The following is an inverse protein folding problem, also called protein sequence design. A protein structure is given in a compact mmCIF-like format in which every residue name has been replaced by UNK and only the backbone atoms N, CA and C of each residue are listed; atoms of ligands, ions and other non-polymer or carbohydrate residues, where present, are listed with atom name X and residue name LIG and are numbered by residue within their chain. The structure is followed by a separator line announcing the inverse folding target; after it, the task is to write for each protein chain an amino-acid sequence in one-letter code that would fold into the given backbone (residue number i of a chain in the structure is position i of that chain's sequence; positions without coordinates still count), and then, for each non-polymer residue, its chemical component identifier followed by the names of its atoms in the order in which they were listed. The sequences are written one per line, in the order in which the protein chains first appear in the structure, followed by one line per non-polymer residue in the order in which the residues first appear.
data_IF_411747158017
#
_entry.id   IF_411747158017
#
_cell.length_a   1.000
_cell.length_b   1.000
_cell.length_c   1.000
_cell.angle_alpha   90.00
_cell.angle_beta   90.00
_cell.angle_gamma   90.00
#
_symmetry.space_group_name_H-M   'P 1'
#
loop_
_entity.id
_entity.type
_entity.pdbx_description
1 polymer ?
#
# COMPACT_ATOMS: atom_id res chain seq x y z
N UNK A 1 49.58 -11.00 -15.54
CA UNK A 1 48.80 -12.12 -14.75
C UNK A 1 47.72 -10.85 -13.65
N UNK A 2 47.03 -9.91 -14.43
CA UNK A 2 45.45 -9.60 -13.57
C UNK A 2 44.52 -9.47 -14.14
N UNK A 3 43.51 -9.50 -13.07
CA UNK A 3 42.15 -10.08 -13.79
C UNK A 3 41.84 -11.17 -14.20
N UNK A 4 41.08 -11.74 -13.19
CA UNK A 4 40.07 -12.92 -13.13
C UNK A 4 39.33 -12.62 -11.60
N UNK A 5 39.45 -11.74 -10.51
CA UNK A 5 38.83 -11.48 -9.56
C UNK A 5 37.83 -10.82 -9.02
N UNK A 6 37.52 -9.56 -9.99
CA UNK A 6 36.60 -8.78 -10.18
C UNK A 6 35.37 -9.20 -10.93
N UNK A 7 35.53 -10.38 -11.79
CA UNK A 7 34.10 -10.78 -12.55
C UNK A 7 33.45 -11.65 -11.32
N UNK A 8 33.97 -11.96 -10.72
CA UNK A 8 33.34 -13.05 -9.63
C UNK A 8 32.44 -12.33 -8.63
N UNK A 9 33.16 -11.26 -8.24
CA UNK A 9 32.67 -10.43 -6.99
C UNK A 9 30.69 -9.65 -7.78
N UNK A 10 30.71 -9.27 -8.66
CA UNK A 10 29.59 -8.86 -9.41
C UNK A 10 28.41 -9.69 -9.52
N UNK A 11 29.17 -11.22 -10.02
CA UNK A 11 28.48 -12.20 -10.04
C UNK A 11 27.49 -12.08 -8.85
N UNK A 12 28.17 -12.12 -7.84
CA UNK A 12 27.25 -12.81 -6.00
C UNK A 12 26.40 -12.06 -6.06
N UNK A 13 26.56 -10.70 -6.30
CA UNK A 13 25.82 -9.30 -5.83
C UNK A 13 24.35 -9.49 -6.50
N UNK A 14 24.73 -9.47 -8.11
CA UNK A 14 23.54 -9.84 -8.86
C UNK A 14 22.69 -11.31 -8.84
N UNK A 15 23.06 -12.16 -8.39
CA UNK A 15 22.78 -13.46 -8.14
C UNK A 15 22.38 -13.94 -6.73
N UNK A 16 22.80 -12.27 -5.93
CA UNK A 16 21.98 -12.06 -4.49
C UNK A 16 21.16 -11.12 -4.78
N UNK A 17 20.52 -10.41 -6.14
CA UNK A 17 19.48 -9.44 -6.35
C UNK A 17 18.99 -9.84 -6.56
N UNK A 18 18.75 -11.08 -7.82
CA UNK A 18 17.58 -11.52 -8.39
C UNK A 18 16.92 -12.38 -7.05
N UNK A 19 18.06 -12.94 -6.34
CA UNK A 19 17.16 -13.65 -4.79
C UNK A 19 16.51 -12.87 -4.17
N UNK A 20 16.87 -11.71 -3.41
CA UNK A 20 16.10 -10.03 -3.37
C UNK A 20 14.58 -10.46 -3.75
N UNK A 21 14.79 -10.30 -5.13
CA UNK A 21 13.31 -9.83 -6.20
C UNK A 21 12.59 -11.27 -5.87
N UNK A 22 12.89 -12.17 -5.70
CA UNK A 22 12.13 -13.43 -6.01
C UNK A 22 11.82 -13.93 -4.41
N UNK A 23 12.18 -13.08 -3.31
CA UNK A 23 12.06 -13.75 -1.99
C UNK A 23 11.17 -12.19 -1.12
N UNK A 24 10.96 -11.49 -2.12
CA UNK A 24 10.34 -10.00 -1.83
C UNK A 24 8.84 -10.53 -2.29
N UNK A 25 8.98 -11.28 -3.14
CA UNK A 25 7.74 -11.75 -3.83
C UNK A 25 7.43 -13.22 -2.79
N UNK A 26 7.84 -13.91 -2.49
CA UNK A 26 7.60 -15.05 -1.40
C UNK A 26 7.44 -14.47 0.20
N UNK A 27 8.28 -13.48 0.49
CA UNK A 27 7.30 -12.97 1.70
C UNK A 27 6.37 -12.22 1.83
N UNK A 28 6.05 -11.63 0.72
CA UNK A 28 4.26 -11.37 0.68
C UNK A 28 3.61 -12.28 -0.07
N UNK A 29 3.84 -13.68 -0.46
CA UNK A 29 3.47 -14.61 -0.33
C UNK A 29 3.39 -16.03 0.91
N UNK A 30 2.74 -15.31 1.50
CA UNK A 30 1.68 -16.69 2.32
C UNK A 30 0.86 -16.54 1.67
N UNK A 31 0.58 -16.98 0.42
CA UNK A 31 -0.64 -17.13 -0.27
C UNK A 31 -0.43 -18.52 -1.22
N UNK A 32 -0.21 -19.14 -0.51
CA UNK A 32 -0.09 -20.55 -1.64
C UNK A 32 -1.76 -21.43 -2.15
N UNK A 33 -1.92 -21.04 -3.05
CA UNK A 33 -2.88 -21.53 -3.86
C UNK A 33 -3.09 -21.56 -5.32
N UNK A 34 -3.01 -20.21 -5.53
CA UNK A 34 -4.00 -19.47 -6.93
C UNK A 34 -2.68 -19.89 -8.26
N UNK A 35 -1.80 -19.71 -8.44
CA UNK A 35 -0.46 -19.49 -9.06
C UNK A 35 -0.49 -21.23 -10.44
N UNK A 36 -0.99 -21.97 -9.91
CA UNK A 36 -1.27 -22.92 -10.88
C UNK A 36 -2.10 -23.36 -11.48
N UNK A 37 -3.12 -22.39 -11.36
CA UNK A 37 -4.36 -22.05 -12.44
C UNK A 37 -4.06 -21.09 -13.24
N UNK A 38 -3.61 -19.79 -13.24
CA UNK A 38 -3.33 -19.08 -14.46
C UNK A 38 -2.42 -18.84 -15.54
N UNK A 39 -1.65 -19.58 -15.67
CA UNK A 39 -0.62 -20.12 -16.68
C UNK A 39 -0.95 -20.73 -17.96
N UNK A 40 -2.53 -21.65 -17.85
CA UNK A 40 -2.79 -21.93 -19.15
C UNK A 40 -3.62 -21.31 -20.19
N UNK A 41 -4.39 -20.15 -20.16
CA UNK A 41 -5.45 -19.25 -20.30
C UNK A 41 -4.77 -18.13 -21.61
N UNK A 42 -3.17 -17.66 -21.63
CA UNK A 42 -2.85 -16.59 -22.35
C UNK A 42 -2.02 -16.85 -24.03
N UNK A 43 -2.13 -18.43 -24.12
CA UNK A 43 -1.73 -18.49 -25.92
C UNK A 43 -3.34 -18.66 -26.70
N UNK A 44 -4.10 -18.42 -26.50
CA UNK A 44 -4.89 -18.29 -27.71
C UNK A 44 -6.21 -17.33 -28.30
N UNK A 45 -5.77 -16.11 -28.85
CA UNK A 45 -6.50 -15.42 -30.03
C UNK A 45 -5.83 -14.60 -31.32
N UNK A 46 -5.52 -15.18 -32.00
CA UNK A 46 -5.32 -14.33 -33.15
C UNK A 46 -6.50 -13.20 -33.20
N UNK A 47 -6.18 -12.09 -33.33
CA UNK A 47 -6.43 -10.99 -33.70
C UNK A 47 -6.98 -10.26 -35.35
N UNK A 48 -8.19 -10.37 -35.98
CA UNK A 48 -8.50 -9.97 -37.37
C UNK A 48 -8.21 -8.83 -37.32
N UNK A 49 -8.38 -8.33 -38.97
CA UNK A 49 -7.74 -7.37 -39.58
C UNK A 49 -9.08 -6.34 -39.76
N UNK A 50 -8.69 -5.19 -39.36
CA UNK A 50 -9.68 -4.08 -39.08
C UNK A 50 -10.36 -3.31 -40.54
N UNK A 51 -11.84 -3.34 -40.90
CA UNK A 51 -12.53 -2.71 -42.10
C UNK A 51 -11.69 -1.17 -42.49
N UNK A 52 -12.39 -0.35 -43.84
CA UNK A 52 -11.30 0.41 -44.18
C UNK A 52 -12.66 1.92 -43.62
N UNK A 53 -11.71 2.93 -43.60
CA UNK A 53 -12.33 4.01 -43.42
C UNK A 53 -13.03 4.70 -44.12
N UNK A 54 -13.76 5.27 -43.19
CA UNK A 54 -15.40 6.52 -44.04
C UNK A 54 -14.39 7.80 -44.32
N UNK A 55 -15.34 8.17 -45.70
CA UNK A 55 -14.74 9.44 -45.95
C UNK A 55 -14.93 10.54 -45.37
N UNK A 56 -14.07 11.84 -45.15
CA UNK A 56 -13.59 13.05 -44.36
C UNK A 56 -14.82 13.83 -44.42
N UNK A 57 -15.25 14.03 -43.88
CA UNK A 57 -16.99 15.36 -43.30
C UNK A 57 -16.20 16.59 -43.75
N UNK A 58 -17.05 17.30 -44.56
CA UNK A 58 -16.80 18.90 -44.74
C UNK A 58 -16.70 19.63 -43.52
N UNK A 59 -15.76 21.02 -43.74
CA UNK A 59 -15.44 21.39 -42.61
C UNK A 59 -16.81 22.23 -41.95
N UNK A 60 -16.89 22.41 -40.89
CA UNK A 60 -18.02 22.62 -40.09
C UNK A 60 -17.41 23.51 -39.50
N UNK A 61 -17.41 24.85 -39.63
CA UNK A 61 -17.17 26.24 -38.77
C UNK A 61 -17.73 26.15 -37.58
N UNK A 62 -17.05 25.85 -37.19
CA UNK A 62 -16.99 25.69 -35.55
C UNK A 62 -17.27 27.22 -35.42
N UNK A 63 -18.12 28.27 -34.89
CA UNK A 63 -17.71 29.35 -34.11
C UNK A 63 -16.59 29.60 -33.04
N UNK A 64 -15.47 29.76 -33.13
CA UNK A 64 -14.81 30.12 -31.85
C UNK A 64 -15.18 30.13 -31.07
N UNK A 65 -14.80 29.18 -30.02
CA UNK A 65 -15.37 29.11 -27.96
C UNK A 65 -14.97 30.25 -27.86
N UNK A 66 -15.95 30.87 -27.32
CA UNK A 66 -15.79 32.37 -26.77
C UNK A 66 -14.79 31.77 -25.23
N UNK A 67 -13.10 32.36 -25.01
CA UNK A 67 -12.50 32.10 -24.20
C UNK A 67 -13.20 31.91 -22.85
N UNK A 68 -14.18 33.23 -22.76
CA UNK A 68 -14.76 33.18 -21.37
C UNK A 68 -15.67 31.98 -21.06
N UNK A 69 -15.99 31.19 -21.79
CA UNK A 69 -16.93 29.59 -22.04
C UNK A 69 -16.02 28.91 -21.94
N UNK A 70 -15.19 28.70 -22.31
CA UNK A 70 -14.14 28.26 -21.76
C UNK A 70 -13.46 27.73 -20.97
N UNK A 71 -12.77 28.89 -20.29
CA UNK A 71 -12.40 29.00 -18.64
C UNK A 71 -13.51 28.70 -17.97
N UNK A 72 -14.92 28.54 -17.92
CA UNK A 72 -16.16 28.64 -17.05
C UNK A 72 -16.08 27.18 -17.08
N UNK A 73 -16.05 26.47 -18.43
CA UNK A 73 -16.28 25.35 -17.75
C UNK A 73 -14.79 24.60 -18.22
N UNK A 74 -13.84 25.13 -17.73
CA UNK A 74 -12.89 23.91 -17.18
C UNK A 74 -12.82 24.25 -15.91
N UNK A 75 -13.29 24.88 -15.23
CA UNK A 75 -13.40 25.38 -14.05
C UNK A 75 -13.98 24.74 -13.27
N UNK A 76 -15.34 24.85 -13.59
CA UNK A 76 -16.42 23.92 -13.33
C UNK A 76 -16.11 22.51 -13.46
N UNK A 77 -15.41 21.97 -14.57
CA UNK A 77 -14.98 20.59 -14.53
C UNK A 77 -13.93 19.81 -13.44
N UNK A 78 -12.97 21.03 -12.93
CA UNK A 78 -12.41 20.93 -11.95
C UNK A 78 -12.89 21.00 -10.61
N UNK A 79 -13.57 21.66 -10.08
CA UNK A 79 -14.52 22.19 -9.13
C UNK A 79 -15.24 20.45 -9.14
N UNK A 80 -16.08 20.18 -9.92
CA UNK A 80 -16.86 19.23 -9.48
C UNK A 80 -15.86 17.94 -9.60
N UNK A 81 -15.13 17.60 -10.08
CA UNK A 81 -13.89 16.43 -9.73
C UNK A 81 -13.13 16.88 -8.39
N UNK A 82 -13.19 17.96 -7.69
CA UNK A 82 -12.43 18.34 -6.20
C UNK A 82 -13.97 17.61 -5.47
N UNK A 83 -14.78 18.12 -5.67
CA UNK A 83 -16.40 18.02 -4.96
C UNK A 83 -16.24 15.99 -5.37
N UNK A 84 -16.46 15.64 -6.29
CA UNK A 84 -16.29 14.12 -6.28
C UNK A 84 -15.03 13.34 -5.87
N UNK A 85 -13.67 13.91 -5.66
CA UNK A 85 -12.85 13.32 -5.05
C UNK A 85 -13.34 13.91 -3.19
N UNK A 86 -13.92 14.83 -2.35
CA UNK A 86 -13.68 14.92 -1.38
C UNK A 86 -15.27 13.60 -1.03
N UNK A 87 -16.27 13.57 -2.20
CA UNK A 87 -17.34 12.31 -1.56
C UNK A 87 -16.59 10.89 -1.79
N UNK A 88 -15.52 10.61 -2.49
CA UNK A 88 -14.86 9.54 -2.61
C UNK A 88 -14.42 9.56 -1.24
N UNK A 89 -13.49 10.24 -1.02
CA UNK A 89 -12.76 10.07 0.52
C UNK A 89 -13.67 9.72 1.75
N UNK A 90 -15.03 11.21 1.67
CA UNK A 90 -15.47 10.38 2.36
C UNK A 90 -16.18 9.30 2.67
N UNK A 91 -16.33 8.70 1.44
CA UNK A 91 -16.97 7.20 1.55
C UNK A 91 -16.13 6.08 2.40
N UNK A 92 -14.62 6.38 1.84
CA UNK A 92 -13.17 5.53 2.42
C UNK A 92 -13.25 5.58 3.79
N UNK A 93 -13.71 7.10 4.21
CA UNK A 93 -13.12 7.35 5.55
C UNK A 93 -14.69 6.18 6.46
N UNK A 94 -15.74 6.66 5.98
CA UNK A 94 -16.80 6.03 6.59
C UNK A 94 -16.56 4.37 6.28
N UNK A 95 -16.05 3.76 5.68
CA UNK A 95 -16.34 2.38 4.96
C UNK A 95 -14.82 2.07 6.52
N UNK A 96 -14.09 2.89 6.23
CA UNK A 96 -12.70 2.60 7.10
C UNK A 96 -13.41 2.17 8.85
N UNK A 97 -14.24 3.35 8.79
CA UNK A 97 -14.71 3.20 10.70
C UNK A 97 -15.79 2.11 10.92
N UNK A 98 -16.69 1.29 9.84
CA UNK A 98 -17.51 0.63 9.96
C UNK A 98 -16.52 -0.71 9.64
N UNK A 99 -16.18 -0.94 8.83
CA UNK A 99 -15.39 -2.28 8.46
C UNK A 99 -14.30 -2.33 10.25
N UNK A 100 -13.80 -1.17 10.76
CA UNK A 100 -13.33 -1.76 12.11
C UNK A 100 -14.28 -2.50 13.14
N UNK A 101 -15.53 -1.69 12.86
CA UNK A 101 -16.58 -1.80 14.02
C UNK A 101 -17.54 -3.30 13.66
N UNK A 102 -17.80 -3.48 12.68
CA UNK A 102 -18.41 -4.31 11.76
C UNK A 102 -17.73 -5.45 11.20
N UNK A 103 -16.59 -5.47 10.54
CA UNK A 103 -15.45 -5.95 9.87
C UNK A 103 -16.59 -5.70 7.83
N UNK A 104 -16.19 -6.96 7.74
CA UNK A 104 -16.13 -7.22 6.16
C UNK A 104 -17.68 -7.22 5.81
N UNK A 105 -18.43 -7.81 6.74
CA UNK A 105 -20.24 -7.93 6.91
C UNK A 105 -20.58 -6.10 6.58
N UNK A 106 -20.25 -5.17 7.28
CA UNK A 106 -20.82 -3.52 6.97
C UNK A 106 -21.68 -3.20 6.15
N UNK A 107 -22.79 -2.94 6.71
CA UNK A 107 -23.58 -2.64 5.64
C UNK A 107 -23.61 -0.94 4.93
N UNK A 108 -23.64 -0.94 3.37
CA UNK A 108 -23.51 -0.45 2.18
C UNK A 108 -24.46 1.15 2.85
N UNK A 109 -25.54 0.98 3.12
CA UNK A 109 -26.41 1.91 3.28
C UNK A 109 -25.80 2.72 4.90
N UNK A 110 -25.27 1.95 5.99
CA UNK A 110 -24.97 2.59 7.26
C UNK A 110 -23.25 3.61 6.49
N UNK A 111 -22.53 3.04 5.62
CA UNK A 111 -21.35 3.78 5.00
C UNK A 111 -21.90 4.96 4.07
N UNK A 112 -22.92 4.59 3.54
CA UNK A 112 -23.95 5.81 2.50
C UNK A 112 -23.99 7.12 3.86
N UNK A 113 -24.90 6.57 4.39
CA UNK A 113 -25.14 7.89 6.43
C UNK A 113 -23.84 8.18 6.57
N UNK A 114 -23.44 7.42 6.82
CA UNK A 114 -22.05 8.08 7.36
C UNK A 114 -21.08 8.81 6.75
N UNK A 115 -20.99 8.89 5.59
CA UNK A 115 -20.45 9.58 4.55
C UNK A 115 -21.36 10.62 3.74
N UNK A 116 -22.49 11.11 4.55
CA UNK A 116 -23.46 12.01 4.01
C UNK A 116 -23.99 12.07 2.81
N UNK A 117 -23.63 10.60 2.10
CA UNK A 117 -24.50 10.39 0.82
C UNK A 117 -25.77 9.35 0.42
N UNK A 118 -26.43 9.50 -0.32
CA UNK A 118 -27.56 8.35 -0.20
C UNK A 118 -26.89 7.33 -0.99
N UNK A 119 -27.82 6.22 -0.22
CA UNK A 119 -27.21 4.79 -0.59
C UNK A 119 -26.81 4.41 -2.11
N UNK A 120 -27.54 4.57 -3.28
CA UNK A 120 -27.20 4.57 -4.37
C UNK A 120 -25.94 5.08 -4.98
N UNK A 121 -25.35 6.27 -3.97
CA UNK A 121 -23.93 6.69 -4.31
C UNK A 121 -22.86 6.21 -4.23
N UNK A 122 -23.52 5.37 -3.40
CA UNK A 122 -21.89 4.52 -3.02
C UNK A 122 -21.20 3.75 -4.00
N UNK A 123 -22.26 3.18 -4.42
CA UNK A 123 -22.55 2.00 -6.40
C UNK A 123 -21.68 3.18 -7.00
N UNK A 124 -22.19 4.39 -7.21
CA UNK A 124 -21.62 5.08 -8.65
C UNK A 124 -19.94 5.41 -8.31
N UNK A 125 -19.48 5.45 -7.07
CA UNK A 125 -18.00 5.66 -6.45
C UNK A 125 -17.44 4.30 -6.93
N UNK A 126 -18.21 3.02 -6.38
CA UNK A 126 -17.75 1.58 -6.32
C UNK A 126 -18.81 0.78 -6.72
N UNK A 127 -18.69 0.11 -7.70
CA UNK A 127 -19.58 -0.49 -8.51
C UNK A 127 -20.36 -1.67 -7.50
N UNK A 128 -19.55 -2.45 -6.78
CA UNK A 128 -19.67 -3.51 -5.96
C UNK A 128 -18.80 -3.22 -4.49
N UNK A 129 -19.35 -3.78 -3.70
CA UNK A 129 -18.91 -4.34 -2.03
C UNK A 129 -17.61 -4.42 -2.42
N UNK A 130 -17.20 -5.62 -3.24
CA UNK A 130 -15.89 -5.66 -3.54
C UNK A 130 -14.72 -4.72 -4.10
N UNK A 131 -15.37 -4.05 -5.10
CA UNK A 131 -14.57 -3.07 -5.25
C UNK A 131 -14.25 -1.74 -3.93
N UNK A 132 -15.27 -1.61 -3.49
CA UNK A 132 -15.19 -0.59 -2.08
C UNK A 132 -14.46 -1.05 -1.38
N UNK A 133 -14.17 -2.55 -0.78
CA UNK A 133 -13.24 -3.11 0.21
C UNK A 133 -11.48 -3.47 -0.58
N UNK A 134 -11.34 -3.37 -2.08
CA UNK A 134 -10.24 -3.52 -2.27
C UNK A 134 -9.98 -1.70 -2.57
N UNK A 135 -10.45 -0.85 -2.88
CA UNK A 135 -10.32 0.28 -2.70
C UNK A 135 -9.86 0.88 -1.72
N UNK A 136 -10.81 0.32 -0.08
CA UNK A 136 -10.53 0.91 1.16
C UNK A 136 -9.20 0.16 1.41
N UNK A 137 -8.79 -0.69 1.20
CA UNK A 137 -7.81 -1.56 1.22
C UNK A 137 -6.35 -1.17 0.85
N UNK A 138 -6.12 -0.23 -0.66
CA UNK A 138 -5.06 0.32 -0.93
C UNK A 138 -5.04 1.67 -0.23
N UNK A 139 -6.39 2.65 -0.23
CA UNK A 139 -6.08 3.50 0.19
C UNK A 139 -5.67 3.77 1.95
N UNK A 140 -6.03 2.73 2.21
CA UNK A 140 -5.74 2.85 4.36
C UNK A 140 -4.00 2.74 3.52
N UNK A 141 -3.46 1.57 3.23
CA UNK A 141 -2.14 1.06 2.62
C UNK A 141 -1.05 2.08 2.30
N UNK A 142 -1.82 2.77 1.16
CA UNK A 142 -0.81 4.28 1.11
C UNK A 142 -0.71 5.02 2.12
N UNK A 143 -1.87 5.21 2.58
CA UNK A 143 -2.14 6.19 3.94
C UNK A 143 -0.78 5.58 5.05
N UNK A 144 -0.27 4.37 5.19
CA UNK A 144 0.60 4.13 6.07
C UNK A 144 1.82 3.85 5.27
N UNK A 145 1.68 3.85 4.06
CA UNK A 145 3.17 3.82 3.26
C UNK A 145 3.78 5.12 3.31
N UNK A 146 2.70 5.94 3.01
CA UNK A 146 3.54 7.53 2.94
C UNK A 146 3.70 8.20 3.97
N UNK A 147 2.97 7.35 5.00
CA UNK A 147 3.71 7.96 6.73
C UNK A 147 5.21 7.31 6.90
N UNK A 148 5.32 6.01 6.68
CA UNK A 148 6.65 5.58 7.46
C UNK A 148 8.01 5.98 6.02
N UNK A 149 7.48 5.75 4.90
CA UNK A 149 8.49 6.17 3.85
C UNK A 149 8.73 7.58 4.05
N UNK A 150 8.08 8.37 4.86
CA UNK A 150 8.24 10.11 4.74
C UNK A 150 9.18 9.89 6.10
N UNK A 151 9.37 8.96 7.03
CA UNK A 151 10.00 8.98 8.22
C UNK A 151 11.24 8.26 7.72
N UNK A 152 11.42 6.91 6.89
CA UNK A 152 12.50 6.16 6.21
C UNK A 152 13.32 7.51 5.66
N UNK A 153 12.51 8.43 4.83
CA UNK A 153 13.79 9.22 3.81
C UNK A 153 14.10 10.24 4.83
N UNK A 154 13.24 10.42 5.74
CA UNK A 154 14.61 11.64 6.47
C UNK A 154 15.58 11.14 7.48
N UNK A 155 16.32 9.92 7.35
CA UNK A 155 17.00 9.55 7.48
C UNK A 155 17.90 9.03 6.98
N UNK A 156 19.70 9.22 7.06
CA UNK A 156 20.35 8.36 6.13
C UNK A 156 21.32 7.03 7.04
N UNK A 157 21.24 6.92 7.90
CA UNK A 157 21.62 5.98 9.29
C UNK A 157 20.67 4.75 8.74
N UNK A 158 21.42 3.65 9.07
CA UNK A 158 20.39 2.20 8.53
C UNK A 158 19.82 2.41 10.52
N UNK A 159 20.25 2.51 11.84
CA UNK A 159 19.65 2.16 13.02
C UNK A 159 18.67 3.37 13.25
N UNK A 160 19.32 5.02 12.37
CA UNK A 160 17.90 5.89 12.69
C UNK A 160 17.21 5.55 11.70
N UNK A 161 17.20 4.81 10.58
CA UNK A 161 15.64 4.32 10.12
C UNK A 161 14.84 3.29 10.03
N UNK A 162 15.65 2.22 10.61
CA UNK A 162 14.45 1.67 11.71
C UNK A 162 13.77 2.40 13.02
N UNK A 163 14.44 3.38 13.33
CA UNK A 163 13.77 3.95 14.43
C UNK A 163 12.57 4.79 14.25
N UNK A 164 13.21 5.54 13.00
CA UNK A 164 11.81 6.71 12.09
C UNK A 164 10.99 5.64 11.63
N UNK A 165 11.14 4.24 11.16
CA UNK A 165 10.03 3.68 10.38
C UNK A 165 9.01 3.24 11.51
N UNK A 166 10.01 2.54 12.91
CA UNK A 166 8.77 2.02 13.95
C UNK A 166 8.31 2.86 14.73
N UNK A 167 8.60 4.30 14.32
CA UNK A 167 7.83 5.95 15.21
C UNK A 167 6.82 5.89 14.48
N UNK A 168 6.91 6.16 13.26
CA UNK A 168 5.86 6.14 12.36
C UNK A 168 4.81 5.31 12.18
N UNK A 169 5.24 4.09 12.36
CA UNK A 169 3.92 2.91 12.29
C UNK A 169 3.21 3.04 13.46
N UNK A 170 3.79 2.99 14.40
CA UNK A 170 3.22 3.46 16.15
C UNK A 170 2.44 4.35 15.80
N UNK A 171 2.91 5.36 15.41
CA UNK A 171 2.54 6.80 16.11
C UNK A 171 1.77 7.11 14.85
N UNK A 172 1.66 6.63 13.33
CA UNK A 172 0.02 6.01 12.53
C UNK A 172 -0.81 5.59 13.32
N UNK A 173 -0.40 4.45 14.02
CA UNK A 173 -1.53 2.89 14.33
C UNK A 173 -2.23 3.66 15.41
N UNK A 174 -1.85 4.38 16.18
CA UNK A 174 -1.83 5.29 17.45
C UNK A 174 -3.30 6.30 16.98
N UNK A 175 -2.54 7.35 16.19
CA UNK A 175 -3.21 8.06 15.45
C UNK A 175 -5.03 8.13 15.01
N UNK A 176 -4.78 6.33 14.36
CA UNK A 176 -5.80 5.97 13.80
C UNK A 176 -5.90 4.82 13.77
N UNK A 177 -6.63 4.54 14.93
CA UNK A 177 -7.00 3.17 15.29
C UNK A 177 -8.04 2.63 14.37
N UNK A 178 -9.16 3.11 13.79
CA UNK A 178 -9.93 2.29 13.28
C UNK A 178 -9.06 1.92 11.67
N UNK A 179 -8.65 3.29 10.78
CA UNK A 179 -7.59 2.73 9.84
C UNK A 179 -7.14 1.10 9.79
N UNK A 180 -6.20 1.24 11.07
CA UNK A 180 -5.02 0.37 11.63
C UNK A 180 -6.10 -1.34 11.72
N UNK A 181 -7.29 -1.13 12.62
CA UNK A 181 -7.98 -2.08 12.70
C UNK A 181 -8.72 -2.50 11.66
N UNK A 182 -9.55 -2.12 10.08
CA UNK A 182 -9.81 -2.13 9.22
C UNK A 182 -8.93 -2.56 8.51
N UNK A 183 -7.97 -1.99 8.19
CA UNK A 183 -6.67 -2.40 8.00
C UNK A 183 -6.49 -4.07 7.88
N UNK A 184 -6.23 -3.99 8.97
CA UNK A 184 -6.09 -5.64 9.50
C UNK A 184 -6.75 -6.51 9.54
N UNK A 185 -8.11 -6.22 9.30
CA UNK A 185 -9.83 -7.30 8.87
C UNK A 185 -9.43 -7.04 7.37
N UNK A 186 -8.89 -6.27 6.83
CA UNK A 186 -8.92 -6.76 5.29
C UNK A 186 -7.93 -7.02 4.52
N UNK A 187 -6.97 -6.81 5.36
CA UNK A 187 -5.35 -8.21 5.02
C UNK A 187 -5.73 -9.77 5.02
N UNK A 188 -6.42 -10.13 5.98
CA UNK A 188 -6.76 -11.57 5.70
C UNK A 188 -7.86 -11.92 5.16
N UNK A 189 -8.28 -10.96 4.64
CA UNK A 189 -9.96 -11.06 3.81
C UNK A 189 -9.31 -12.05 2.18
N UNK A 190 -10.39 -13.05 1.46
CA UNK A 190 -9.73 -13.28 0.64
C UNK A 190 -10.53 -12.43 -0.67
N UNK A 191 -11.29 -11.16 -0.13
CA UNK A 191 -12.16 -10.31 -1.11
C UNK A 191 -10.91 -9.41 -1.45
N UNK A 192 -9.96 -9.35 -1.15
CA UNK A 192 -8.57 -8.11 -1.31
C UNK A 192 -7.63 -9.26 -2.32
N UNK A 193 -8.26 -8.76 -3.86
CA UNK A 193 -7.07 -8.73 -4.60
C UNK A 193 -5.53 -9.05 -4.96
N UNK A 194 -5.09 -9.67 -5.89
CA UNK A 194 -3.81 -9.58 -6.15
C UNK A 194 -3.05 -8.30 -6.22
N UNK A 195 -3.69 -7.62 -7.43
CA UNK A 195 -3.56 -6.09 -7.70
C UNK A 195 -3.49 -5.35 -6.46
N UNK A 196 -4.21 -5.74 -5.65
CA UNK A 196 -4.79 -4.02 -4.60
C UNK A 196 -3.86 -4.40 -3.37
N UNK A 197 -3.22 -6.05 -3.00
CA UNK A 197 -2.12 -6.14 -2.02
C UNK A 197 -0.87 -5.87 -2.50
N UNK A 198 -0.39 -6.05 -4.20
CA UNK A 198 0.18 -5.32 -5.16
C UNK A 198 0.51 -3.76 -5.25
N UNK A 199 -0.20 -2.89 -5.19
CA UNK A 199 -0.52 -1.66 -5.24
C UNK A 199 0.96 -0.82 -5.09
N UNK A 200 1.02 -1.34 -3.48
CA UNK A 200 2.21 -0.38 -2.42
C UNK A 200 3.71 -1.27 -2.63
N UNK A 201 3.88 -2.03 -3.39
CA UNK A 201 4.80 -3.14 -3.11
C UNK A 201 5.87 -2.42 -3.82
N UNK A 202 6.03 -1.54 -4.79
CA UNK A 202 7.46 -1.31 -5.24
C UNK A 202 7.97 -0.18 -3.92
N UNK A 203 6.93 0.32 -3.13
CA UNK A 203 8.03 1.63 -2.28
C UNK A 203 8.08 1.19 -1.47
N UNK A 204 7.26 -0.40 -0.77
CA UNK A 204 8.30 -1.28 0.45
C UNK A 204 9.02 -2.18 -0.01
N UNK A 205 9.11 -2.36 -1.23
CA UNK A 205 10.33 -3.35 -1.76
C UNK A 205 11.97 -2.35 -1.88
N UNK A 206 12.04 -0.92 -2.09
CA UNK A 206 12.84 -0.30 -2.15
C UNK A 206 13.03 0.30 -0.85
N UNK A 207 12.50 0.49 0.44
CA UNK A 207 12.30 0.32 1.79
C UNK A 207 13.23 -0.90 2.26
N UNK A 208 12.96 -1.69 1.92
CA UNK A 208 12.82 -3.25 2.34
C UNK A 208 14.56 -3.52 2.10
N UNK A 209 14.77 -3.18 0.76
CA UNK A 209 16.23 -3.06 0.15
C UNK A 209 17.17 -2.32 0.93
N UNK A 210 17.14 -1.24 1.52
CA UNK A 210 17.92 0.03 1.72
C UNK A 210 17.49 -0.62 3.18
N UNK A 211 16.74 -1.04 4.29
CA UNK A 211 16.36 -1.46 5.54
C UNK A 211 17.54 -3.02 5.51
N UNK A 212 17.59 -3.85 4.78
CA UNK A 212 18.57 -4.90 4.97
C UNK A 212 19.83 -4.95 4.19
N UNK A 213 19.74 -3.72 3.37
CA UNK A 213 21.26 -3.38 2.86
C UNK A 213 22.02 -3.21 3.83
N UNK A 214 23.72 -3.68 3.70
CA UNK A 214 24.57 -3.41 4.44
C UNK A 214 24.62 -4.35 5.55
N UNK A 215 23.80 -5.23 5.78
CA UNK A 215 23.54 -6.22 6.95
C UNK A 215 24.99 -7.22 6.75
N UNK A 216 26.16 -6.70 7.50
CA UNK A 216 26.82 -7.55 7.62
C UNK A 216 26.85 -8.30 8.97
N UNK A 217 25.45 -8.57 8.97
CA UNK A 217 24.92 -9.40 9.77
C UNK A 217 26.24 -11.28 9.53
N UNK A 218 26.65 -11.62 10.84
CA UNK A 218 27.06 -12.44 11.11
C UNK A 218 26.29 -13.62 10.49
N UNK A 219 26.19 -14.28 9.48
CA UNK A 219 25.50 -15.40 9.05
C UNK A 219 24.22 -16.27 10.09
N UNK A 220 25.17 -16.17 11.42
CA UNK A 220 24.08 -17.26 12.26
C UNK A 220 23.24 -16.19 13.02
N UNK A 221 23.22 -15.11 12.81
CA UNK A 221 22.25 -14.01 13.65
C UNK A 221 21.74 -13.06 12.37
N UNK A 222 21.85 -13.68 11.05
CA UNK A 222 20.80 -12.99 9.92
C UNK A 222 19.47 -13.57 10.05
N UNK A 223 18.35 -12.90 10.78
CA UNK A 223 16.71 -12.81 10.40
C UNK A 223 16.44 -13.37 9.29
N UNK A 224 15.95 -13.85 8.85
CA UNK A 224 15.27 -13.65 7.22
C UNK A 224 13.73 -12.40 7.24
N UNK A 225 13.61 -11.88 6.19
CA UNK A 225 13.21 -10.51 6.08
C UNK A 225 11.62 -10.84 6.57
N UNK A 226 11.03 -12.15 6.18
CA UNK A 226 9.46 -12.24 6.76
C UNK A 226 9.48 -12.21 8.21
N UNK A 227 10.43 -13.33 9.23
CA UNK A 227 10.78 -13.49 10.42
C UNK A 227 11.16 -11.66 11.28
N UNK A 228 11.49 -11.14 10.27
CA UNK A 228 11.80 -9.75 10.72
C UNK A 228 10.16 -8.43 10.97
N UNK A 229 9.66 -8.83 10.05
CA UNK A 229 8.59 -8.33 9.14
C UNK A 229 7.49 -8.71 10.52
N UNK A 230 7.66 -9.92 10.35
CA UNK A 230 6.32 -10.49 11.80
C UNK A 230 6.73 -10.23 13.28
N UNK A 231 8.03 -10.18 13.37
CA UNK A 231 8.19 -9.59 14.89
C UNK A 231 8.12 -8.05 14.91
N UNK A 232 8.35 -7.36 13.57
CA UNK A 232 8.28 -5.64 13.62
C UNK A 232 6.59 -5.36 14.22
N UNK A 233 5.87 -6.27 13.08
CA UNK A 233 4.46 -6.19 13.54
C UNK A 233 3.77 -6.78 14.94
N UNK A 234 4.01 -7.71 15.61
CA UNK A 234 3.85 -8.49 16.62
C UNK A 234 4.05 -7.45 18.09
N UNK A 235 5.38 -6.59 17.84
CA UNK A 235 5.91 -5.86 18.71
C UNK A 235 5.37 -4.37 18.76
N UNK A 236 5.33 -3.80 17.50
CA UNK A 236 4.34 -2.59 17.04
C UNK A 236 2.85 -2.78 17.95
N UNK A 237 2.29 -3.98 17.44
CA UNK A 237 0.84 -4.05 17.56
C UNK A 237 0.65 -4.48 19.35
N UNK A 238 1.11 -5.05 19.77
CA UNK A 238 1.61 -4.71 21.47
C UNK A 238 1.87 -3.54 21.81
N UNK A 239 2.66 -2.62 21.36
CA UNK A 239 3.38 -1.51 21.24
C UNK A 239 2.20 -0.36 21.63
N UNK A 240 1.41 -0.55 20.27
CA UNK A 240 0.84 0.49 20.21
C UNK A 240 -0.93 0.09 21.18
N UNK A 241 -1.35 -1.27 21.31
CA UNK A 241 -1.76 -1.51 22.47
C UNK A 241 -2.01 -0.87 24.20
N UNK A 242 -0.30 -1.06 24.31
CA UNK A 242 -0.15 -0.32 25.67
C UNK A 242 0.13 1.25 25.69
N UNK A 243 -0.04 1.78 24.72
CA UNK A 243 -0.17 3.31 24.57
C UNK A 243 -1.50 3.41 24.35
N UNK A 244 -2.47 2.62 23.78
CA UNK A 244 -4.00 3.31 23.94
C UNK A 244 -4.40 2.87 25.61
N UNK A 245 -3.79 1.87 26.16
CA UNK A 245 -4.19 1.82 27.50
C UNK A 245 -3.75 2.59 27.96
N UNK A 246 -2.24 3.66 28.28
CA UNK A 246 -2.26 4.20 29.24
C UNK A 246 -1.56 5.39 27.99
N UNK A 247 -2.23 6.71 27.88
CA UNK A 247 -1.89 7.46 27.06
C UNK A 247 -0.78 8.32 27.77
N UNK A 248 -0.38 8.45 29.09
CA UNK A 248 0.15 9.17 29.85
C UNK A 248 1.96 8.84 29.34
N UNK A 249 2.03 7.66 29.39
CA UNK A 249 3.38 6.83 29.34
C UNK A 249 3.73 6.68 27.21
N UNK A 250 3.07 7.19 26.43
CA UNK A 250 3.45 7.38 25.25
C UNK A 250 4.40 6.93 24.60
N UNK A 251 5.36 7.96 24.75
CA UNK A 251 7.07 8.04 24.69
C UNK A 251 7.54 7.25 24.92
N UNK A 252 7.48 6.68 26.12
CA UNK A 252 8.28 5.46 26.82
C UNK A 252 7.91 3.88 26.20
N UNK A 253 6.46 3.77 26.36
CA UNK A 253 6.31 2.76 25.60
C UNK A 253 6.96 2.15 23.86
N UNK A 254 6.42 3.61 23.10
CA UNK A 254 7.32 3.27 21.73
C UNK A 254 8.57 3.09 21.44
N UNK A 255 9.03 4.02 22.55
CA UNK A 255 11.34 4.06 23.02
C UNK A 255 11.25 2.40 23.17
N UNK A 256 10.58 1.52 24.22
CA UNK A 256 10.80 0.21 24.37
C UNK A 256 10.58 -1.00 23.56
N UNK A 257 9.58 -0.63 23.18
CA UNK A 257 9.11 -1.91 21.71
C UNK A 257 9.82 -1.07 21.10
N UNK A 258 10.42 0.08 20.08
CA UNK A 258 11.98 -0.15 19.40
C UNK A 258 13.08 -1.09 20.12
N UNK A 259 13.51 -0.71 21.12
CA UNK A 259 14.41 -1.33 22.00
C UNK A 259 14.48 -2.93 21.51
N UNK A 260 12.99 -3.69 21.98
CA UNK A 260 13.11 -4.80 22.56
C UNK A 260 13.27 -5.40 20.68
N UNK A 261 12.31 -4.70 19.46
CA UNK A 261 12.45 -4.82 18.15
C UNK A 261 14.05 -5.04 17.92
N UNK A 262 14.17 -3.85 18.21
CA UNK A 262 16.13 -3.38 17.68
C UNK A 262 16.92 -4.64 18.06
N UNK A 263 16.84 -5.15 19.33
CA UNK A 263 17.61 -6.34 19.64
C UNK A 263 16.79 -7.90 19.59
N UNK A 264 15.64 -7.96 18.92
CA UNK A 264 15.26 -9.26 18.71
C UNK A 264 16.01 -9.33 17.27
N UNK A 265 16.51 -8.28 16.26
CA UNK A 265 16.78 -8.64 15.00
C UNK A 265 18.14 -8.38 14.48
N UNK A 266 18.77 -8.61 15.76
CA UNK A 266 20.52 -8.68 16.19
C UNK A 266 21.02 -6.72 15.79
N UNK A 267 20.23 -5.52 16.21
CA UNK A 267 21.07 -4.55 15.90
C UNK A 267 21.61 -4.48 17.30
N UNK A 268 22.65 -4.29 17.44
CA UNK A 268 23.85 -3.96 18.09
C UNK A 268 24.23 -2.18 17.93
#
# INVERSE_FOLDING_TARGET
MRSIGAIAHGSQIELRNRRIEEWVLTAIVQEASVLLAARRTLLRSRFPLSPPLPPPRPPCHRPAPDVKSEQALIIGRVVARALSKDKRTAILEAAAHWVAADGLAARSAKIAQAASVADGTVFKYFPTKDALLNALYVWLKQDLVDAVMAAFQARDDRPGRWEAVWSAYVDWGVAHADKRRALKQLRVSETITAESRNATLPAMTTMAGALFEGAGADPAHATSPDFTSAVFEALAEMTIDRIEADRGAHPAHRRRGFEAFWRAIGGA
#
